data_IF_823981044127
#
_entry.id   IF_823981044127
#
_cell.length_a   1.000
_cell.length_b   1.000
_cell.length_c   1.000
_cell.angle_alpha   90.00
_cell.angle_beta   90.00
_cell.angle_gamma   90.00
#
_symmetry.space_group_name_H-M   'P 1'
#
loop_
_entity.id
_entity.type
_entity.pdbx_description
1 polymer ?
#
# COMPACT_ATOMS: atom_id res chain seq x y z
N UNK A 1 43.27 33.63 -22.22
CA UNK A 1 42.66 33.32 -20.90
C UNK A 1 41.57 32.49 -21.34
N UNK A 2 41.42 32.32 -22.48
CA UNK A 2 40.16 31.12 -22.67
C UNK A 2 40.53 29.58 -22.65
N UNK A 3 41.66 29.23 -23.09
CA UNK A 3 42.12 27.94 -22.57
C UNK A 3 42.22 27.58 -21.01
N UNK A 4 42.83 28.39 -20.38
CA UNK A 4 42.59 28.01 -18.84
C UNK A 4 41.05 27.81 -18.20
N UNK A 5 40.43 28.78 -18.69
CA UNK A 5 38.90 28.63 -18.22
C UNK A 5 38.13 27.02 -18.72
N UNK A 6 38.76 26.59 -20.24
CA UNK A 6 38.23 25.63 -20.73
C UNK A 6 38.32 24.47 -20.02
N UNK A 7 40.37 24.36 -19.67
CA UNK A 7 40.44 23.16 -18.79
C UNK A 7 40.23 23.26 -17.22
N UNK A 8 39.55 24.00 -16.52
CA UNK A 8 39.10 24.34 -15.71
C UNK A 8 37.78 23.78 -15.64
N UNK A 9 36.26 23.95 -16.23
CA UNK A 9 35.62 23.63 -16.96
C UNK A 9 35.45 22.05 -17.06
N UNK A 10 36.31 21.40 -17.65
CA UNK A 10 36.88 19.89 -18.19
C UNK A 10 36.97 19.32 -16.87
N UNK A 11 38.03 20.17 -15.87
CA UNK A 11 38.40 19.62 -14.82
C UNK A 11 37.26 19.42 -13.26
N UNK A 12 36.63 20.16 -13.54
CA UNK A 12 35.38 20.36 -12.71
C UNK A 12 33.99 19.30 -13.20
N UNK A 13 33.71 19.51 -14.42
CA UNK A 13 33.13 18.20 -15.16
C UNK A 13 33.65 16.75 -14.77
N UNK A 14 34.17 16.38 -14.77
CA UNK A 14 35.19 15.80 -14.71
C UNK A 14 34.95 14.66 -13.10
N UNK A 15 35.39 15.75 -12.20
CA UNK A 15 35.23 15.69 -10.56
C UNK A 15 33.65 15.13 -10.17
N UNK A 16 32.65 16.11 -10.86
CA UNK A 16 31.96 16.29 -10.61
C UNK A 16 31.07 14.84 -10.86
N UNK A 17 31.23 14.40 -12.01
CA UNK A 17 30.91 13.23 -12.64
C UNK A 17 31.34 12.06 -12.26
N UNK A 18 32.52 11.86 -11.63
CA UNK A 18 33.28 10.69 -10.91
C UNK A 18 32.77 11.00 -9.43
N UNK A 19 32.93 11.66 -8.70
CA UNK A 19 32.08 11.49 -7.36
C UNK A 19 30.74 11.16 -7.50
N UNK A 20 29.99 11.64 -8.42
CA UNK A 20 28.49 11.22 -8.06
C UNK A 20 28.22 9.87 -8.81
N UNK A 21 29.04 8.70 -9.72
CA UNK A 21 29.22 7.25 -10.02
C UNK A 21 29.74 7.03 -8.87
N UNK A 22 30.43 7.48 -8.12
CA UNK A 22 31.27 6.59 -6.59
C UNK A 22 30.18 6.76 -5.72
N UNK A 23 29.54 7.41 -5.57
CA UNK A 23 28.64 7.74 -4.74
C UNK A 23 27.37 6.74 -5.18
N UNK A 24 27.02 7.07 -6.19
CA UNK A 24 25.81 5.64 -6.99
C UNK A 24 26.54 4.43 -6.52
N UNK A 25 27.75 3.65 -7.08
CA UNK A 25 27.93 2.43 -6.77
C UNK A 25 28.61 2.31 -5.79
N UNK A 26 28.41 3.09 -4.47
CA UNK A 26 28.53 2.31 -3.06
C UNK A 26 27.27 2.59 -2.34
N UNK A 27 26.35 3.32 -3.29
CA UNK A 27 24.36 3.63 -2.70
C UNK A 27 24.33 1.72 -2.96
N UNK A 28 24.87 1.57 -4.80
CA UNK A 28 24.29 -0.08 -5.00
C UNK A 28 24.54 -0.85 -4.36
N UNK A 29 26.57 -0.98 -3.68
CA UNK A 29 26.81 -1.91 -3.08
C UNK A 29 26.28 -2.23 -1.64
N UNK A 30 25.82 -0.90 -1.35
CA UNK A 30 25.58 -0.84 -0.01
C UNK A 30 23.75 -1.66 -0.04
N UNK A 31 23.02 -1.17 -0.91
CA UNK A 31 21.87 -1.68 -1.27
C UNK A 31 22.01 -3.41 -1.53
N UNK A 32 22.72 -3.67 -1.89
CA UNK A 32 22.76 -5.47 -2.62
C UNK A 32 23.04 -5.77 -1.11
N UNK A 33 24.20 -5.31 -0.39
CA UNK A 33 24.40 -6.04 0.88
C UNK A 33 22.85 -6.04 1.16
N UNK A 34 22.75 -5.26 1.38
CA UNK A 34 21.24 -5.19 2.51
C UNK A 34 20.22 -6.31 2.13
N UNK A 35 20.20 -6.58 0.73
CA UNK A 35 19.70 -6.99 0.16
C UNK A 35 19.80 -8.59 0.13
N UNK A 36 21.13 -9.02 0.38
CA UNK A 36 21.83 -10.29 0.65
C UNK A 36 21.47 -10.72 1.90
N UNK A 37 21.72 -9.61 3.40
CA UNK A 37 21.19 -9.85 4.25
C UNK A 37 20.08 -9.86 4.52
N UNK A 38 19.11 -9.53 4.31
CA UNK A 38 17.21 -9.59 3.90
C UNK A 38 17.42 -10.95 3.13
N UNK A 39 18.00 -11.44 2.16
CA UNK A 39 17.91 -12.63 1.64
C UNK A 39 18.19 -14.19 2.55
N UNK A 40 19.11 -13.77 3.26
CA UNK A 40 20.04 -14.80 4.47
C UNK A 40 18.96 -14.68 5.67
N UNK A 41 18.37 -13.88 5.90
CA UNK A 41 17.16 -13.96 7.11
C UNK A 41 15.95 -14.74 6.48
N UNK A 42 15.94 -14.34 5.46
CA UNK A 42 14.05 -15.06 4.63
C UNK A 42 14.93 -16.91 4.97
N UNK A 43 16.06 -16.82 4.16
CA UNK A 43 16.59 -18.53 3.89
C UNK A 43 16.34 -19.26 5.36
N UNK A 44 16.83 -18.41 6.47
CA UNK A 44 16.89 -19.12 7.98
C UNK A 44 15.46 -19.18 8.55
N UNK A 45 14.60 -18.43 8.18
CA UNK A 45 13.04 -18.37 8.56
C UNK A 45 11.88 -18.45 8.09
N UNK A 46 11.74 -19.66 7.37
CA UNK A 46 10.95 -20.53 5.80
C UNK A 46 9.61 -20.61 6.48
N UNK A 47 9.61 -21.10 7.87
CA UNK A 47 8.05 -21.06 8.16
C UNK A 47 7.48 -19.82 9.09
N UNK A 48 8.45 -18.77 9.49
CA UNK A 48 8.16 -17.55 9.79
C UNK A 48 7.11 -16.82 8.96
N UNK A 49 8.01 -16.73 7.47
CA UNK A 49 7.90 -15.99 6.27
C UNK A 49 6.28 -16.82 5.92
N UNK A 50 6.18 -18.45 5.78
CA UNK A 50 4.95 -18.46 5.59
C UNK A 50 3.93 -18.37 6.54
N UNK A 51 4.25 -18.51 7.80
CA UNK A 51 3.16 -17.76 8.83
C UNK A 51 2.88 -16.77 8.67
N UNK A 52 3.71 -15.51 8.00
CA UNK A 52 3.08 -14.04 7.93
C UNK A 52 2.34 -13.74 6.70
N UNK A 53 2.84 -14.85 5.62
CA UNK A 53 2.58 -14.83 4.72
C UNK A 53 0.46 -15.57 4.71
N UNK A 54 0.31 -16.23 5.40
CA UNK A 54 -0.53 -17.28 5.69
C UNK A 54 -1.52 -15.79 6.51
N UNK A 55 -1.29 -15.39 7.71
CA UNK A 55 -1.98 -14.21 8.66
C UNK A 55 -1.87 -12.72 7.45
N UNK A 56 -1.24 -12.45 6.38
CA UNK A 56 -1.80 -11.50 5.57
C UNK A 56 -2.64 -11.81 4.32
N UNK A 57 -2.50 -12.89 3.78
CA UNK A 57 -3.47 -13.06 3.33
C UNK A 57 -4.51 -13.35 3.76
N UNK A 58 -5.10 -14.02 5.15
CA UNK A 58 -6.66 -14.15 5.83
C UNK A 58 -6.60 -12.56 6.20
N UNK A 59 -5.85 -11.56 6.34
CA UNK A 59 -6.36 -10.26 6.59
C UNK A 59 -6.98 -9.28 5.43
N UNK A 60 -6.43 -9.71 4.32
CA UNK A 60 -6.63 -9.16 3.05
C UNK A 60 -8.06 -10.05 2.84
N UNK A 61 -8.45 -11.67 2.98
CA UNK A 61 -9.80 -11.58 2.69
C UNK A 61 -10.77 -11.49 3.57
N UNK A 62 -10.55 -11.20 4.91
CA UNK A 62 -11.26 -10.63 6.08
C UNK A 62 -11.62 -8.84 4.96
N UNK A 63 -10.60 -8.22 4.80
CA UNK A 63 -10.66 -7.06 4.23
C UNK A 63 -12.04 -6.66 3.03
N UNK A 64 -11.79 -7.89 1.88
CA UNK A 64 -12.57 -7.90 0.64
C UNK A 64 -14.35 -8.68 1.19
N UNK A 65 -14.28 -9.24 2.57
CA UNK A 65 -15.33 -9.52 2.53
C UNK A 65 -15.91 -8.44 2.93
N UNK A 66 -15.64 -7.56 3.98
CA UNK A 66 -16.81 -6.33 4.07
C UNK A 66 -17.52 -5.86 3.13
N UNK A 67 -16.81 -5.83 1.46
CA UNK A 67 -17.67 -5.22 0.31
C UNK A 67 -19.09 -6.44 -0.21
N UNK A 68 -18.74 -7.74 0.31
CA UNK A 68 -19.35 -8.95 0.27
C UNK A 68 -20.56 -8.76 1.13
N UNK A 69 -20.22 -8.31 2.53
CA UNK A 69 -21.29 -8.03 3.59
C UNK A 69 -22.16 -6.92 3.35
N UNK A 70 -21.60 -5.70 2.87
CA UNK A 70 -22.33 -4.71 2.82
C UNK A 70 -22.96 -4.92 1.39
N UNK A 71 -22.62 -5.59 0.39
CA UNK A 71 -23.54 -6.56 -0.74
C UNK A 71 -25.01 -7.43 -0.19
N UNK A 72 -24.69 -8.17 0.98
CA UNK A 72 -26.04 -8.79 1.42
C UNK A 72 -26.84 -8.29 2.19
N UNK A 73 -26.44 -6.89 3.02
CA UNK A 73 -26.93 -6.07 3.94
C UNK A 73 -28.09 -5.43 2.62
N UNK A 74 -27.56 -4.94 1.70
CA UNK A 74 -28.32 -4.31 0.97
C UNK A 74 -29.43 -5.09 -0.03
N UNK A 75 -29.27 -6.53 0.57
CA UNK A 75 -30.83 -7.60 -0.06
C UNK A 75 -30.16 -7.90 -1.34
N UNK A 76 -28.98 -8.05 -1.77
CA UNK A 76 -28.18 -8.36 -2.95
C UNK A 76 -28.36 -9.52 -2.87
N UNK A 77 -28.22 -10.39 -4.15
CA UNK A 77 -27.98 -12.07 -3.69
C UNK A 77 -27.29 -12.62 -5.00
N UNK A 78 -27.90 -11.57 -6.08
CA UNK A 78 -27.03 -12.24 -7.54
C UNK A 78 -25.99 -12.99 -7.90
N UNK A 79 -25.01 -12.28 -6.54
CA UNK A 79 -23.04 -12.89 -7.20
C UNK A 79 -22.93 -13.45 -5.61
N UNK A 80 -22.13 -14.43 -5.75
CA UNK A 80 -21.56 -15.45 -4.90
C UNK A 80 -20.35 -14.63 -4.13
N UNK A 81 -20.15 -14.75 -2.85
CA UNK A 81 -19.14 -14.27 -1.98
C UNK A 81 -17.43 -14.14 -3.10
N UNK A 82 -17.02 -15.40 -3.71
CA UNK A 82 -15.88 -15.40 -3.79
C UNK A 82 -15.93 -14.40 -5.54
N UNK A 83 -17.24 -14.20 -5.99
CA UNK A 83 -17.35 -13.13 -7.26
C UNK A 83 -17.12 -11.86 -6.91
N UNK A 84 -17.74 -11.08 -5.58
CA UNK A 84 -17.62 -10.03 -4.94
C UNK A 84 -16.05 -10.07 -4.61
N UNK A 85 -15.67 -10.66 -3.69
CA UNK A 85 -14.01 -10.95 -3.19
C UNK A 85 -13.02 -10.84 -4.08
N UNK A 86 -13.53 -11.04 -5.52
CA UNK A 86 -12.59 -11.51 -6.76
C UNK A 86 -12.65 -9.97 -7.33
N UNK A 87 -13.56 -9.04 -7.23
CA UNK A 87 -13.56 -8.01 -8.08
C UNK A 87 -13.24 -6.82 -7.24
N UNK A 88 -13.34 -7.30 -5.71
CA UNK A 88 -13.07 -6.20 -4.64
C UNK A 88 -11.15 -6.18 -4.40
N UNK A 89 -10.40 -7.65 -4.94
CA UNK A 89 -9.11 -7.77 -5.21
C UNK A 89 -8.24 -6.95 -6.34
N UNK A 90 -9.43 -7.22 -7.39
CA UNK A 90 -8.78 -6.63 -8.36
C UNK A 90 -8.71 -5.04 -8.32
N UNK A 91 -9.87 -4.44 -7.19
CA UNK A 91 -9.82 -3.21 -7.14
C UNK A 91 -8.30 -2.57 -6.13
N UNK A 92 -8.12 -3.69 -5.52
CA UNK A 92 -7.11 -3.35 -4.37
C UNK A 92 -5.82 -2.85 -4.95
N UNK A 93 -5.92 -4.36 -5.66
CA UNK A 93 -4.68 -4.26 -6.53
C UNK A 93 -4.21 -3.10 -7.61
N UNK A 94 -4.93 -2.94 -8.26
CA UNK A 94 -5.00 -1.31 -9.02
C UNK A 94 -4.74 -0.46 -8.28
N UNK A 95 -5.01 -0.07 -6.94
CA UNK A 95 -4.62 1.18 -5.93
C UNK A 95 -3.15 0.79 -5.31
N UNK A 96 -3.63 -0.76 -4.81
CA UNK A 96 -1.74 -0.96 -4.29
C UNK A 96 -0.96 -0.45 -5.60
N UNK A 97 -1.09 -0.04 -6.72
CA UNK A 97 0.16 -0.05 -7.96
C UNK A 97 0.28 1.14 -7.39
N UNK A 98 -0.34 2.39 -7.34
CA UNK A 98 -0.44 3.63 -7.54
C UNK A 98 0.53 4.25 -5.96
N UNK A 99 1.50 4.99 -6.18
CA UNK A 99 1.50 5.48 -5.12
C UNK A 99 1.00 6.66 -4.37
N UNK A 100 -0.26 6.09 -4.21
CA UNK A 100 -1.10 7.45 -3.74
C UNK A 100 -1.67 7.08 -2.29
N UNK A 101 -1.67 8.01 -0.97
CA UNK A 101 -1.36 7.75 0.15
C UNK A 101 -3.18 7.42 0.20
N UNK A 102 -2.99 6.21 0.60
CA UNK A 102 -4.66 5.76 1.22
C UNK A 102 -5.52 5.13 0.25
N UNK A 103 -5.03 5.62 -1.29
CA UNK A 103 -5.40 5.09 -2.83
C UNK A 103 -7.28 6.24 -2.54
N UNK A 104 -7.17 7.39 -1.90
CA UNK A 104 -8.49 8.00 -2.01
C UNK A 104 -8.57 8.10 -3.59
N UNK A 105 -10.31 8.49 -3.82
CA UNK A 105 -10.38 8.72 -4.69
C UNK A 105 -10.73 7.80 -6.16
N UNK A 106 -9.62 7.07 -6.60
CA UNK A 106 -8.96 6.12 -7.15
C UNK A 106 -9.81 5.15 -7.08
N UNK A 107 -9.77 4.86 -5.76
CA UNK A 107 -10.56 3.51 -5.25
C UNK A 107 -12.03 3.47 -5.20
N UNK A 108 -12.16 4.71 -5.13
CA UNK A 108 -13.95 4.94 -5.00
C UNK A 108 -14.38 5.28 -6.34
N UNK A 109 -13.53 5.83 -7.42
CA UNK A 109 -14.01 5.60 -8.34
C UNK A 109 -13.80 4.47 -9.50
N UNK A 110 -13.20 3.44 -8.88
CA UNK A 110 -12.66 1.85 -9.43
C UNK A 110 -13.70 1.19 -9.23
N UNK A 111 -14.59 1.45 -8.16
CA UNK A 111 -15.59 0.95 -7.17
C UNK A 111 -16.87 1.36 -7.99
N UNK A 112 -17.37 2.19 -7.87
CA UNK A 112 -18.30 3.19 -8.57
C UNK A 112 -18.18 2.11 -10.26
N UNK A 113 -17.17 2.32 -10.69
CA UNK A 113 -17.19 1.69 -12.34
C UNK A 113 -16.98 0.22 -12.61
N UNK A 114 -16.57 -0.30 -11.12
CA UNK A 114 -16.62 -2.17 -11.37
C UNK A 114 -17.71 -2.62 -10.87
N UNK A 115 -18.52 -1.69 -9.87
CA UNK A 115 -20.05 -2.62 -9.18
C UNK A 115 -20.88 -2.01 -9.65
N UNK A 116 -20.79 -0.89 -10.68
CA UNK A 116 -22.04 -0.19 -11.51
C UNK A 116 -23.02 -1.21 -11.98
N UNK A 117 -22.60 -1.98 -13.06
CA UNK A 117 -23.78 -3.23 -12.88
C UNK A 117 -24.03 -3.96 -12.01
N UNK A 118 -23.68 -4.09 -10.44
CA UNK A 118 -24.22 -5.15 -9.71
C UNK A 118 -25.07 -4.29 -8.61
N UNK A 119 -24.26 -3.17 -7.74
CA UNK A 119 -25.60 -2.19 -7.57
C UNK A 119 -26.47 -1.97 -8.23
N UNK A 120 -27.34 -2.10 -8.38
CA UNK A 120 -28.90 -1.54 -8.78
C UNK A 120 -29.74 -0.65 -8.14
N UNK A 121 -30.48 0.08 -8.70
CA UNK A 121 -31.87 0.67 -7.82
C UNK A 121 -31.39 1.56 -7.03
N UNK A 122 -29.66 2.54 -7.53
CA UNK A 122 -29.28 3.36 -6.73
C UNK A 122 -28.20 3.16 -5.28
N UNK A 123 -27.99 1.97 -5.29
CA UNK A 123 -27.57 1.12 -4.02
C UNK A 123 -26.31 1.24 -4.07
N UNK A 124 -25.78 1.76 -5.56
CA UNK A 124 -24.08 1.91 -5.64
C UNK A 124 -23.14 3.04 -4.52
N UNK A 125 -23.79 3.87 -4.56
CA UNK A 125 -23.33 5.23 -3.80
C UNK A 125 -23.16 4.64 -2.22
N UNK A 126 -24.44 4.49 -1.96
CA UNK A 126 -24.83 3.91 -0.46
C UNK A 126 -23.57 2.55 0.20
N UNK A 127 -23.56 1.79 -0.91
CA UNK A 127 -22.70 0.87 -1.14
C UNK A 127 -21.04 0.91 -0.66
N UNK A 128 -21.08 2.16 -1.70
CA UNK A 128 -19.55 2.68 -1.53
C UNK A 128 -19.08 2.95 -0.38
N UNK A 129 -20.18 3.88 0.46
CA UNK A 129 -19.63 4.82 1.20
C UNK A 129 -19.91 3.86 2.83
N UNK A 130 -20.52 2.67 2.66
CA UNK A 130 -20.59 2.36 3.77
C UNK A 130 -19.30 1.26 3.47
N UNK A 131 -18.91 0.35 2.47
CA UNK A 131 -17.81 -0.18 2.79
C UNK A 131 -16.67 0.38 2.81
N UNK A 132 -16.39 1.57 2.31
CA UNK A 132 -15.14 2.86 2.84
C UNK A 132 -14.95 3.07 4.54
N UNK A 133 -16.83 3.36 4.85
CA UNK A 133 -16.95 3.46 6.03
C UNK A 133 -16.15 2.25 7.02
N UNK A 134 -16.29 0.94 7.02
CA UNK A 134 -16.53 0.32 7.54
C UNK A 134 -14.44 0.03 7.57
N UNK A 135 -14.20 -0.16 5.96
CA UNK A 135 -12.71 -0.98 5.73
C UNK A 135 -11.69 0.24 5.61
N UNK A 136 -11.99 1.40 5.75
CA UNK A 136 -10.91 2.86 6.01
C UNK A 136 -10.89 3.56 7.28
N UNK A 137 -12.14 3.71 6.41
CA UNK A 137 -12.57 4.96 7.89
C UNK A 137 -12.94 4.78 9.42
N UNK A 138 -13.35 3.69 9.89
CA UNK A 138 -13.18 3.17 10.90
C UNK A 138 -11.64 2.78 11.71
N UNK A 139 -11.04 2.05 10.75
CA UNK A 139 -9.67 1.56 11.05
C UNK A 139 -8.76 2.68 11.21
N UNK A 140 -8.63 4.00 10.78
CA UNK A 140 -8.17 5.22 11.10
C UNK A 140 -9.23 5.94 12.18
N UNK A 141 -9.99 5.34 12.51
CA UNK A 141 -10.49 5.91 13.62
C UNK A 141 -10.12 5.12 14.96
N UNK A 142 -9.28 4.36 14.57
CA UNK A 142 -9.41 3.09 16.05
C UNK A 142 -8.26 3.35 16.15
N UNK A 143 -6.95 3.34 14.88
CA UNK A 143 -5.62 3.56 14.98
C UNK A 143 -5.48 5.29 15.74
N UNK A 144 -6.24 6.32 15.20
CA UNK A 144 -6.17 7.46 16.06
C UNK A 144 -6.53 7.85 17.81
N UNK A 145 -7.72 6.60 17.61
CA UNK A 145 -7.73 6.59 19.40
C UNK A 145 -7.07 5.49 19.74
N UNK A 146 -5.92 4.44 19.59
CA UNK A 146 -5.27 3.45 20.44
C UNK A 146 -4.01 4.52 20.13
N UNK A 147 -3.06 5.27 19.13
CA UNK A 147 -2.29 6.47 19.59
C UNK A 147 -2.60 7.11 20.26
N UNK A 148 -3.81 7.99 20.28
CA UNK A 148 -3.74 8.76 21.38
C UNK A 148 -3.49 8.03 22.96
N UNK A 149 -4.34 7.55 23.22
CA UNK A 149 -4.12 6.21 24.80
C UNK A 149 -2.56 6.27 24.66
N UNK A 150 -1.93 5.59 23.86
CA UNK A 150 -0.93 5.32 23.83
C UNK A 150 0.18 6.02 24.06
N UNK A 151 -0.35 8.04 23.40
CA UNK A 151 0.82 9.01 23.57
C UNK A 151 0.57 9.21 25.39
N UNK A 152 -1.03 9.13 26.08
CA UNK A 152 -1.04 9.90 27.01
C UNK A 152 -0.73 9.03 28.42
N UNK A 153 -0.97 7.50 28.00
CA UNK A 153 -0.50 6.58 28.79
C UNK A 153 1.52 6.26 29.21
N UNK A 154 2.10 6.60 28.05
CA UNK A 154 3.58 6.97 27.96
C UNK A 154 3.97 7.93 28.65
N UNK A 155 3.75 9.63 27.97
CA UNK A 155 3.54 10.82 29.06
C UNK A 155 3.17 10.52 30.71
N UNK A 156 2.53 9.92 31.24
CA UNK A 156 2.32 9.48 32.31
C UNK A 156 3.39 8.50 33.28
N UNK A 157 4.20 7.97 32.59
CA UNK A 157 5.44 7.47 33.15
C UNK A 157 6.87 8.02 32.68
N UNK A 158 6.93 8.88 32.41
CA UNK A 158 7.86 9.97 32.54
C UNK A 158 7.53 10.94 33.42
#
# INVERSE_FOLDING_TARGET
ASKIVLWLFQKLEKFHILKKKEERLEKLQNSMIEYHKAAAIIQGHRIFIFRMFVVTLIQRLIHFSITYLVYRAMGLSALGFIDVVALQSVISISVDMLPLPGGMGISEGLFLNIFKKIFVGGLLYPAMLLSRGISYYALVLISAVMTGVAHVTIKRKE
#
